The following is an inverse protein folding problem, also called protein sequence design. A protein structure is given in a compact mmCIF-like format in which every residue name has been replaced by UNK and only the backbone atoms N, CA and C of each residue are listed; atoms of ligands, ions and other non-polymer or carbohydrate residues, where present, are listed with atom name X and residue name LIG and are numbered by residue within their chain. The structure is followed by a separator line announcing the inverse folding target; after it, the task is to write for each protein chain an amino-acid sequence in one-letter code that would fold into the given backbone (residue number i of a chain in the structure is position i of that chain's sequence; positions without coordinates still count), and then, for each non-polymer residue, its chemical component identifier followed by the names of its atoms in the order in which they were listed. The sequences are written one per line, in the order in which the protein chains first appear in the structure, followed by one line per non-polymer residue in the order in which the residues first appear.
data_IF_026242353331
#
_entry.id   IF_026242353331
#
_cell.length_a   1.000
_cell.length_b   1.000
_cell.length_c   1.000
_cell.angle_alpha   90.00
_cell.angle_beta   90.00
_cell.angle_gamma   90.00
#
_symmetry.space_group_name_H-M   'P 1'
#
loop_
_entity.id
_entity.type
_entity.pdbx_description
1 polymer ?
#
# COMPACT_ATOMS: atom_id res chain seq x y z
N UNK A 1 0.08 8.79 20.34
CA UNK A 1 -0.32 7.58 19.29
C UNK A 1 -0.02 7.79 18.38
N UNK A 2 0.84 7.26 18.09
CA UNK A 2 1.53 7.37 16.30
C UNK A 2 0.60 7.20 15.20
N UNK A 3 0.23 8.14 14.57
CA UNK A 3 -0.95 8.25 13.41
C UNK A 3 -0.73 7.23 12.47
N UNK A 4 -1.93 6.42 12.29
CA UNK A 4 -1.87 5.85 11.10
C UNK A 4 -2.27 6.53 9.98
N UNK A 5 -1.37 6.55 8.93
CA UNK A 5 -1.65 7.13 8.01
C UNK A 5 -3.14 7.27 7.46
N UNK A 6 -3.45 8.29 6.91
CA UNK A 6 -4.97 8.83 6.51
C UNK A 6 -5.10 8.17 5.33
N UNK A 7 -5.96 7.19 5.18
CA UNK A 7 -6.59 6.44 3.76
C UNK A 7 -6.96 7.48 2.64
N UNK A 8 -6.15 7.31 2.24
CA UNK A 8 -6.12 7.85 0.49
C UNK A 8 -6.93 7.05 -0.79
N UNK A 9 -7.99 8.46 -0.89
CA UNK A 9 -8.99 7.78 -2.18
C UNK A 9 -8.05 7.23 -3.35
N UNK A 10 -8.74 6.25 -4.25
CA UNK A 10 -7.80 5.94 -5.09
C UNK A 10 -7.56 6.90 -6.48
N UNK A 11 -8.19 7.61 -6.43
CA UNK A 11 -8.07 8.85 -7.47
C UNK A 11 -6.72 9.81 -7.24
N UNK A 12 -5.95 9.67 -5.98
CA UNK A 12 -5.27 10.54 -6.08
C UNK A 12 -4.01 9.21 -5.75
N UNK A 13 -2.82 9.79 -6.43
CA UNK A 13 -1.76 8.25 -7.34
C UNK A 13 -0.67 9.04 -5.65
N UNK A 14 -0.03 7.65 -5.31
CA UNK A 14 1.18 7.83 -4.21
C UNK A 14 2.04 8.45 -4.97
N UNK A 15 2.90 9.01 -4.57
CA UNK A 15 4.56 9.65 -4.94
C UNK A 15 4.98 9.15 -4.92
N UNK A 16 5.30 7.86 -4.08
CA UNK A 16 6.81 7.24 -4.89
C UNK A 16 6.30 5.79 -4.67
N UNK A 17 7.04 5.15 -5.39
CA UNK A 17 7.43 3.75 -5.85
C UNK A 17 7.29 2.60 -4.93
N UNK A 18 6.28 1.74 -4.73
CA UNK A 18 6.88 0.72 -3.30
C UNK A 18 5.53 0.64 -3.16
N UNK A 19 5.44 -0.21 -1.53
CA UNK A 19 4.22 -1.27 -1.29
C UNK A 19 3.58 -0.61 -0.21
N UNK A 20 2.28 -0.40 -1.04
CA UNK A 20 1.37 0.36 0.11
C UNK A 20 -0.02 -0.36 0.42
N UNK A 21 -0.47 -0.48 1.69
CA UNK A 21 -1.64 -0.81 2.05
C UNK A 21 -2.81 -0.16 1.34
N UNK A 22 -3.57 -1.12 0.92
CA UNK A 22 -4.60 -0.94 0.19
C UNK A 22 -5.98 -1.74 0.31
N UNK A 23 -7.21 -1.02 0.49
CA UNK A 23 -8.18 -1.25 0.56
C UNK A 23 -9.04 -1.87 -0.98
N UNK A 24 -8.99 -2.90 -1.08
CA UNK A 24 -9.54 -3.65 -2.50
C UNK A 24 -10.75 -4.54 -2.57
N UNK A 25 -10.89 -4.36 -3.21
CA UNK A 25 -12.58 -5.02 -3.56
C UNK A 25 -12.99 -5.95 -5.11
N UNK A 26 -12.63 -7.57 -4.80
CA UNK A 26 -11.99 -8.34 -5.62
C UNK A 26 -13.61 -8.83 -6.23
N UNK A 27 -14.41 -8.67 -5.38
CA UNK A 27 -15.61 -9.00 -5.94
C UNK A 27 -17.08 -8.31 -5.46
N UNK A 28 -18.79 -7.91 -5.83
CA UNK A 28 -19.35 -7.44 -5.46
C UNK A 28 -20.34 -8.01 -4.11
N UNK A 29 -19.59 -9.48 -3.92
CA UNK A 29 -20.16 -10.18 -2.95
C UNK A 29 -19.51 -10.19 -2.01
N UNK A 30 -17.99 -10.31 -2.26
CA UNK A 30 -16.67 -10.00 -0.90
C UNK A 30 -16.64 -8.74 -0.26
N UNK A 31 -17.09 -8.57 1.08
CA UNK A 31 -16.53 -7.38 1.78
C UNK A 31 -15.06 -6.99 1.40
N UNK A 32 -15.16 -5.40 0.79
CA UNK A 32 -13.27 -4.85 1.24
C UNK A 32 -12.58 -5.13 1.53
N UNK A 33 -11.47 -5.75 1.67
CA UNK A 33 -10.33 -5.87 2.35
C UNK A 33 -9.34 -5.49 2.37
N UNK A 34 -8.14 -5.72 3.03
CA UNK A 34 -6.89 -4.83 3.24
C UNK A 34 -6.18 -6.12 2.47
N UNK A 35 -5.36 -5.33 1.53
CA UNK A 35 -4.02 -6.04 0.84
C UNK A 35 -2.82 -4.87 0.47
N UNK A 36 -1.71 -5.59 0.53
CA UNK A 36 -0.07 -5.09 -0.13
C UNK A 36 -0.26 -4.92 -1.36
N UNK A 37 -0.12 -3.75 -1.90
CA UNK A 37 0.34 -3.68 -3.47
C UNK A 37 0.91 -2.82 -3.89
N UNK A 38 1.90 -3.37 -4.62
CA UNK A 38 3.27 -2.49 -5.48
C UNK A 38 2.71 -1.80 -6.17
N UNK A 39 2.84 -0.28 -5.97
CA UNK A 39 2.74 1.04 -6.61
C UNK A 39 4.35 1.39 -7.44
N UNK A 40 3.99 0.64 -9.35
CA UNK A 40 5.12 1.44 -10.21
C UNK A 40 5.27 2.34 -10.67
N UNK A 41 4.47 3.35 -10.38
CA UNK A 41 4.43 4.81 -11.04
C UNK A 41 3.94 5.18 -11.53
N UNK A 42 2.79 3.99 -12.05
CA UNK A 42 1.43 3.97 -13.17
C UNK A 42 0.42 3.49 -12.74
N UNK A 43 0.61 2.78 -11.74
CA UNK A 43 -0.88 1.26 -11.17
C UNK A 43 -0.17 0.66 -9.86
N UNK A 44 -1.64 0.13 -9.17
CA UNK A 44 -1.24 -0.65 -8.60
C UNK A 44 -0.71 -2.11 -9.04
N UNK A 45 0.08 -2.92 -8.89
CA UNK A 45 0.26 -3.93 -9.41
C UNK A 45 -0.73 -5.04 -8.29
N UNK A 46 -1.66 -5.57 -9.30
CA UNK A 46 -2.52 -6.48 -8.37
C UNK A 46 -2.54 -7.76 -9.06
N UNK A 47 -1.63 -9.00 -8.77
CA UNK A 47 -2.03 -10.44 -9.12
C UNK A 47 -3.30 -11.07 -9.74
N UNK A 48 -4.77 -10.73 -9.11
CA UNK A 48 -5.58 -11.17 -9.23
C UNK A 48 -6.66 -9.87 -9.51
N UNK A 49 -7.74 -9.88 -10.34
CA UNK A 49 -8.59 -8.98 -10.83
C UNK A 49 -9.45 -8.30 -9.87
N UNK A 50 -8.90 -7.12 -9.13
CA UNK A 50 -9.83 -6.17 -7.83
C UNK A 50 -9.32 -5.19 -8.57
N UNK A 51 -10.15 -4.22 -7.63
CA UNK A 51 -10.13 -3.01 -7.51
C UNK A 51 -9.55 -2.28 -6.27
N UNK A 52 -8.80 -1.51 -6.14
CA UNK A 52 -8.35 -0.59 -5.01
C UNK A 52 -9.54 0.99 -5.00
N UNK A 53 -9.97 0.50 -3.58
CA UNK A 53 -10.67 1.37 -3.22
C UNK A 53 -10.16 2.63 -2.76
N UNK A 54 -9.23 2.52 -1.38
CA UNK A 54 -8.28 3.46 -1.18
C UNK A 54 -7.12 2.82 -0.85
N UNK A 55 -5.88 3.91 -0.64
CA UNK A 55 -4.68 3.49 -0.06
C UNK A 55 -4.61 4.17 0.85
N UNK A 56 -3.22 3.50 1.50
CA UNK A 56 -2.43 4.37 2.23
C UNK A 56 -0.97 4.10 3.06
N UNK A 57 0.03 4.75 2.88
CA UNK A 57 1.49 5.11 2.91
C UNK A 57 1.65 4.24 3.91
N UNK A 58 2.80 3.43 3.91
CA UNK A 58 3.22 2.91 4.76
C UNK A 58 3.98 3.37 5.96
N UNK A 59 3.73 3.53 7.56
CA UNK A 59 4.18 4.51 8.02
C UNK A 59 5.71 4.08 8.24
N UNK A 60 6.71 5.27 8.59
CA UNK A 60 8.14 5.12 8.23
C UNK A 60 8.56 3.33 9.02
N UNK A 61 7.92 2.98 10.01
CA UNK A 61 8.28 1.77 10.85
C UNK A 61 8.33 0.74 10.15
N UNK A 62 6.48 0.64 8.93
CA UNK A 62 6.31 -0.80 8.29
C UNK A 62 7.60 -0.53 6.80
N UNK A 63 7.93 0.53 6.47
CA UNK A 63 8.51 0.03 5.59
C UNK A 63 10.12 -0.11 5.76
N UNK A 64 10.41 0.50 7.04
CA UNK A 64 11.99 -0.04 7.31
C UNK A 64 11.96 -1.60 8.17
N UNK A 65 10.40 -2.23 8.31
CA UNK A 65 10.40 -3.61 8.50
C UNK A 65 9.98 -4.07 7.27
N UNK A 66 9.38 -4.02 6.35
CA UNK A 66 9.70 -4.51 4.93
C UNK A 66 10.62 -4.14 4.55
N UNK A 67 11.80 -3.22 4.50
CA UNK A 67 13.18 -3.47 4.06
C UNK A 67 14.51 -4.18 4.71
N UNK A 68 13.92 -4.14 5.91
CA UNK A 68 14.54 -5.43 6.74
C UNK A 68 14.34 -7.08 6.25
N UNK A 69 13.15 -7.10 5.85
CA UNK A 69 12.57 -8.35 5.25
C UNK A 69 13.51 -8.80 3.98
N UNK A 70 13.52 -7.42 3.20
CA UNK A 70 14.13 -7.95 2.17
C UNK A 70 15.73 -7.26 1.68
N UNK A 71 16.07 -7.52 3.10
CA UNK A 71 17.39 -7.05 3.04
C UNK A 71 17.62 -5.73 3.11
N UNK A 72 17.15 -4.87 2.71
CA UNK A 72 17.63 -3.16 2.18
C UNK A 72 17.76 -2.68 3.77
N UNK A 73 19.09 -2.20 3.34
CA UNK A 73 19.15 -1.09 4.94
C UNK A 73 18.28 -0.57 4.85
N UNK A 74 17.60 0.14 5.87
CA UNK A 74 16.68 1.14 6.18
C UNK A 74 17.66 2.83 5.99
N UNK A 75 17.02 3.97 5.06
CA UNK A 75 17.62 4.80 5.48
C UNK A 75 18.01 5.60 6.33
N UNK A 76 19.36 5.09 6.72
CA UNK A 76 19.40 6.27 7.49
C UNK A 76 19.67 7.76 7.50
N UNK A 77 18.62 8.39 8.37
CA UNK A 77 18.37 9.98 8.50
C UNK A 77 19.49 10.71 9.41
#
# INVERSE_FOLDING_TARGET
MKGRTQWTPRSVEPVRNGVYECVVRISRAVPPMIWMLEWDGKGFLVEIPMIVLRWRGMTKKAHDEELRRIGGKPCAT
#
